data_IF_674035248268
#
_entry.id   IF_674035248268
#
_cell.length_a   1.000
_cell.length_b   1.000
_cell.length_c   1.000
_cell.angle_alpha   90.00
_cell.angle_beta   90.00
_cell.angle_gamma   90.00
#
_symmetry.space_group_name_H-M   'P 1'
#
loop_
_entity.id
_entity.type
_entity.pdbx_description
1 polymer ?
#
# COMPACT_ATOMS: atom_id res chain seq x y z
N UNK A 1 5.06 -9.43 22.67
CA UNK A 1 5.32 -10.47 21.71
C UNK A 1 5.92 -10.17 21.00
N UNK A 2 7.41 -11.26 21.22
CA UNK A 2 8.85 -10.91 20.46
C UNK A 2 8.18 -11.46 18.12
N UNK A 3 8.98 -10.40 17.60
CA UNK A 3 8.71 -10.77 16.49
C UNK A 3 9.75 -12.55 16.05
N UNK A 4 9.27 -13.36 15.05
CA UNK A 4 9.75 -14.03 14.44
C UNK A 4 10.97 -13.74 14.10
N UNK A 5 12.07 -13.76 14.40
CA UNK A 5 13.17 -13.27 13.51
C UNK A 5 13.63 -14.09 11.98
N UNK A 6 13.88 -13.74 11.13
CA UNK A 6 13.98 -14.47 9.89
C UNK A 6 15.29 -15.46 10.13
N UNK A 7 14.90 -16.68 9.55
CA UNK A 7 15.82 -17.98 10.04
C UNK A 7 17.12 -18.17 9.20
N UNK A 8 17.43 -17.13 7.73
CA UNK A 8 18.37 -17.10 6.96
C UNK A 8 19.25 -16.58 7.53
N UNK A 9 20.21 -16.45 7.36
CA UNK A 9 21.89 -16.01 7.16
C UNK A 9 22.03 -14.67 6.93
N UNK A 10 22.80 -13.59 6.70
CA UNK A 10 23.04 -12.77 6.14
C UNK A 10 23.05 -12.58 4.32
N UNK A 11 22.31 -12.13 3.71
CA UNK A 11 22.54 -12.00 2.30
C UNK A 11 23.61 -10.72 1.44
N UNK A 12 24.35 -11.61 1.13
CA UNK A 12 25.24 -10.64 0.08
C UNK A 12 24.43 -9.53 -0.88
N UNK A 13 24.00 -8.53 -0.66
CA UNK A 13 23.47 -7.99 -2.00
C UNK A 13 24.16 -7.68 -2.77
N UNK A 14 23.87 -7.81 -4.03
CA UNK A 14 24.84 -7.13 -5.25
C UNK A 14 24.61 -5.51 -5.69
N UNK A 15 25.98 -4.95 -5.66
CA UNK A 15 26.08 -3.78 -5.17
C UNK A 15 25.06 -2.42 -6.44
N UNK A 16 24.74 -3.24 -7.07
CA UNK A 16 23.16 -2.55 -8.00
C UNK A 16 22.18 -2.73 -7.20
N UNK A 17 21.61 -3.70 -6.52
CA UNK A 17 20.31 -4.15 -5.77
C UNK A 17 20.81 -3.50 -4.51
N UNK A 18 21.51 -3.42 -3.96
CA UNK A 18 21.76 -2.56 -2.86
C UNK A 18 21.51 -1.35 -3.22
N UNK A 19 21.94 -0.46 -4.02
CA UNK A 19 22.03 0.78 -4.78
C UNK A 19 20.40 1.30 -5.47
N UNK A 20 20.00 0.30 -6.12
CA UNK A 20 18.24 0.42 -6.43
C UNK A 20 17.28 0.32 -5.04
N UNK A 21 17.55 -0.47 -4.10
CA UNK A 21 16.79 -0.85 -2.96
C UNK A 21 16.81 0.54 -2.17
N UNK A 22 17.93 1.21 -1.91
CA UNK A 22 18.54 2.71 -1.66
C UNK A 22 17.49 3.91 -2.56
N UNK A 23 17.74 3.77 -3.19
CA UNK A 23 17.00 4.80 -4.63
C UNK A 23 15.28 4.58 -4.33
N UNK A 24 14.85 3.09 -4.23
CA UNK A 24 13.36 3.05 -3.63
C UNK A 24 12.97 3.76 -2.30
N UNK A 25 13.99 3.42 -1.39
CA UNK A 25 13.99 3.85 0.08
C UNK A 25 13.51 5.29 0.09
N UNK A 26 14.28 6.40 -0.48
CA UNK A 26 14.56 7.61 -1.28
C UNK A 26 12.94 7.88 -1.45
N UNK A 27 12.56 7.53 -2.67
CA UNK A 27 11.30 7.45 -3.66
C UNK A 27 10.12 7.60 -2.20
N UNK A 28 9.97 6.19 -1.59
CA UNK A 28 8.98 6.42 -1.39
C UNK A 28 9.08 7.01 0.19
N UNK A 29 10.48 7.80 0.35
CA UNK A 29 9.99 8.57 1.49
C UNK A 29 9.79 10.10 1.06
N UNK A 30 9.86 10.14 -0.79
CA UNK A 30 10.25 11.66 -1.18
C UNK A 30 8.04 11.74 -1.12
N UNK A 31 7.48 10.43 -1.78
CA UNK A 31 6.48 10.24 -2.12
C UNK A 31 5.41 10.35 -0.64
N UNK A 32 5.77 10.14 0.56
CA UNK A 32 5.51 9.99 1.34
C UNK A 32 3.84 10.94 1.52
N UNK A 33 3.91 12.04 1.47
CA UNK A 33 2.36 12.88 1.39
C UNK A 33 1.61 12.49 0.85
N UNK A 34 2.07 12.42 -0.43
CA UNK A 34 1.28 12.22 -2.12
C UNK A 34 0.60 10.78 -1.47
N UNK A 35 1.09 9.85 -1.10
CA UNK A 35 0.59 8.37 -1.01
C UNK A 35 -0.76 8.46 0.16
N UNK A 36 -0.41 9.44 1.28
CA UNK A 36 -1.29 9.59 2.32
C UNK A 36 -2.60 10.49 1.44
N UNK A 37 -2.46 11.48 0.98
CA UNK A 37 -3.15 12.07 -0.05
C UNK A 37 -4.16 11.17 -0.48
N UNK A 38 -3.25 9.97 -1.08
CA UNK A 38 -3.95 9.32 -2.40
C UNK A 38 -5.35 8.34 -1.14
N UNK A 39 -4.47 8.09 -0.35
CA UNK A 39 -5.21 7.14 0.92
C UNK A 39 -6.46 7.94 0.69
N UNK A 40 -6.51 9.13 1.62
CA UNK A 40 -7.19 9.76 2.33
C UNK A 40 -8.12 10.51 0.77
N UNK A 41 -8.34 10.57 0.07
CA UNK A 41 -9.20 10.80 -1.37
C UNK A 41 -9.74 10.17 -1.99
N UNK A 42 -8.94 8.44 -1.56
CA UNK A 42 -9.67 7.25 -1.97
C UNK A 42 -10.79 6.85 -0.70
N UNK A 43 -10.72 6.98 0.57
CA UNK A 43 -11.45 6.93 1.24
C UNK A 43 -12.86 7.91 1.06
N UNK A 44 -12.07 8.95 1.21
CA UNK A 44 -13.70 10.12 0.94
C UNK A 44 -14.34 9.62 -0.64
N UNK A 45 -13.81 9.02 -2.08
CA UNK A 45 -14.46 8.70 -2.98
C UNK A 45 -15.09 7.20 -2.77
N UNK A 46 -14.60 6.05 -1.38
CA UNK A 46 -15.22 5.30 -1.19
C UNK A 46 -16.65 5.71 -0.93
N UNK A 47 -16.91 6.53 0.21
CA UNK A 47 -17.74 6.69 1.64
C UNK A 47 -19.04 7.16 0.23
N UNK A 48 -18.13 7.76 -1.00
CA UNK A 48 -19.92 8.27 -1.54
C UNK A 48 -20.16 7.47 -3.06
N UNK A 49 -19.23 6.34 -3.43
CA UNK A 49 -19.78 5.66 -4.35
C UNK A 49 -19.49 4.22 -3.95
N UNK A 50 -19.46 3.53 -2.81
CA UNK A 50 -19.58 2.35 -2.34
C UNK A 50 -20.22 1.41 -2.87
N UNK A 51 -21.77 1.67 -3.20
CA UNK A 51 -22.82 1.17 -3.81
C UNK A 51 -22.65 1.28 -5.72
N UNK A 52 -21.31 2.10 -6.32
CA UNK A 52 -21.44 2.29 -7.68
C UNK A 52 -20.96 1.38 -8.04
N UNK A 53 -21.09 0.54 -9.52
CA UNK A 53 -20.44 -0.14 -10.90
C UNK A 53 -18.85 0.16 -10.95
N UNK A 54 -18.11 -1.32 -10.76
CA UNK A 54 -16.79 -1.13 -11.01
C UNK A 54 -16.13 -0.81 -9.38
N UNK A 55 -16.87 0.21 -8.60
CA UNK A 55 -15.82 1.02 -7.81
C UNK A 55 -14.86 -0.39 -6.56
N UNK A 56 -15.94 -1.36 -6.65
CA UNK A 56 -14.93 -2.42 -5.62
C UNK A 56 -13.74 -2.95 -6.38
N UNK A 57 -13.92 -3.41 -7.81
CA UNK A 57 -12.84 -3.41 -8.43
C UNK A 57 -11.40 -2.53 -8.27
N UNK A 58 -11.80 -1.07 -8.42
CA UNK A 58 -10.91 -0.01 -8.23
C UNK A 58 -10.50 0.40 -6.52
N UNK A 59 -11.66 -0.15 -5.71
CA UNK A 59 -10.77 -0.21 -4.01
C UNK A 59 -10.18 -1.05 -4.48
N UNK A 60 -10.60 -2.35 -4.66
CA UNK A 60 -9.30 -3.49 -4.38
C UNK A 60 -8.14 -3.13 -4.46
N UNK A 61 -7.70 -2.44 -5.49
CA UNK A 61 -6.15 -2.58 -6.33
C UNK A 61 -5.76 -1.28 -5.68
N UNK A 62 -6.49 0.37 -5.54
CA UNK A 62 -5.55 1.03 -4.87
C UNK A 62 -5.47 0.65 -3.06
N UNK A 63 -5.84 0.24 -2.86
CA UNK A 63 -5.70 -0.59 -1.46
C UNK A 63 -4.97 -1.26 -1.86
N UNK A 64 -4.62 -2.62 -1.94
CA UNK A 64 -3.79 -3.16 -2.13
C UNK A 64 -2.09 -2.75 -2.73
N UNK A 65 -2.64 -1.91 -3.42
CA UNK A 65 -1.39 -1.08 -3.67
C UNK A 65 -0.52 0.33 -2.87
N UNK A 66 -1.67 0.84 -2.21
CA UNK A 66 -1.50 1.70 -0.99
C UNK A 66 -0.16 0.90 0.39
N UNK A 67 -1.08 -0.25 0.63
CA UNK A 67 -0.51 -1.41 1.86
C UNK A 67 1.01 -1.97 1.50
N UNK A 68 0.91 -2.42 -0.04
CA UNK A 68 1.84 -2.72 -0.59
C UNK A 68 3.25 -2.12 -0.68
N UNK A 69 3.10 -0.58 -0.51
CA UNK A 69 3.74 0.63 -0.54
C UNK A 69 4.26 0.71 1.20
N UNK A 70 3.35 0.87 1.74
CA UNK A 70 3.43 0.97 3.25
C UNK A 70 4.87 -0.33 4.09
N UNK A 71 4.02 -1.76 3.48
CA UNK A 71 5.39 -2.52 3.72
C UNK A 71 6.74 -2.55 3.01
N UNK A 72 6.48 -2.18 1.62
CA UNK A 72 7.81 -1.95 0.76
C UNK A 72 8.76 -1.19 1.41
N UNK A 73 8.03 -0.27 1.78
CA UNK A 73 8.88 0.82 3.04
C UNK A 73 9.71 0.34 4.47
N UNK A 74 9.19 -0.82 4.85
CA UNK A 74 9.17 -1.03 6.03
C UNK A 74 10.58 -2.34 5.90
N UNK A 75 10.35 -3.19 4.69
CA UNK A 75 11.00 -4.35 4.21
C UNK A 75 12.35 -3.27 3.68
N UNK A 76 12.75 -2.69 3.02
CA UNK A 76 13.63 -1.82 2.75
C UNK A 76 14.46 -1.05 3.99
N UNK A 77 13.35 -0.42 4.68
CA UNK A 77 14.49 -0.03 5.84
C UNK A 77 14.96 -1.26 6.74
N UNK A 78 14.67 -2.20 6.58
CA UNK A 78 15.20 -3.27 7.07
C UNK A 78 16.67 -4.18 6.80
N UNK A 79 15.84 -4.16 5.59
CA UNK A 79 17.61 -4.62 4.84
C UNK A 79 18.25 -3.86 4.33
N UNK A 80 18.59 -2.17 4.31
CA UNK A 80 19.25 -1.40 4.17
C UNK A 80 20.01 -1.23 5.84
N UNK A 81 19.70 -1.77 6.78
CA UNK A 81 20.20 -2.19 8.47
C UNK A 81 20.85 -2.66 8.39
N UNK A 82 21.89 -3.39 7.45
CA UNK A 82 22.44 -5.05 7.00
C UNK A 82 21.54 -5.93 7.49
N UNK A 83 20.47 -5.86 7.42
CA UNK A 83 19.51 -7.24 8.57
C UNK A 83 19.16 -7.70 6.72
N UNK A 84 19.70 -7.62 5.92
CA UNK A 84 18.84 -8.07 4.70
C UNK A 84 19.46 -10.03 4.59
N UNK A 85 17.93 -10.79 5.05
CA UNK A 85 18.21 -12.11 5.12
C UNK A 85 16.88 -12.53 3.55
N UNK A 86 17.48 -13.49 3.56
CA UNK A 86 16.74 -14.24 2.00
C UNK A 86 15.05 -14.21 1.90
N UNK A 87 14.41 -14.25 3.21
CA UNK A 87 13.17 -13.72 3.16
C UNK A 87 12.40 -12.15 3.17
N UNK A 88 13.46 -11.40 3.84
CA UNK A 88 13.01 -9.74 3.29
C UNK A 88 13.32 -9.47 2.04
N UNK A 89 14.12 -9.92 1.33
CA UNK A 89 14.64 -9.81 0.27
C UNK A 89 13.32 -10.48 -0.98
N UNK A 90 13.13 -11.48 -1.07
CA UNK A 90 11.92 -12.43 -1.06
C UNK A 90 10.86 -11.23 -1.20
N UNK A 91 10.23 -10.76 0.29
CA UNK A 91 9.20 -9.91 0.23
C UNK A 91 9.63 -8.68 -0.09
N UNK A 92 10.27 -7.77 0.01
CA UNK A 92 10.91 -7.02 -1.23
C UNK A 92 10.03 -7.08 -2.71
N UNK A 93 10.69 -8.26 -3.16
CA UNK A 93 10.30 -8.81 -4.23
C UNK A 93 9.37 -8.97 -4.91
N UNK A 94 8.20 -9.36 -4.00
CA UNK A 94 6.82 -9.26 -3.74
C UNK A 94 5.90 -8.03 -3.51
N UNK A 95 6.28 -7.46 -2.92
CA UNK A 95 5.69 -6.08 -3.02
C UNK A 95 6.24 -5.19 -4.27
N UNK A 96 6.97 -5.30 -4.59
CA UNK A 96 7.24 -4.60 -5.83
C UNK A 96 6.45 -5.05 -7.14
N UNK A 97 6.36 -6.42 -7.27
CA UNK A 97 5.25 -6.82 -8.30
C UNK A 97 4.17 -6.67 -8.04
N UNK A 98 3.83 -6.71 -6.04
CA UNK A 98 1.94 -6.31 -5.50
C UNK A 98 1.98 -4.75 -6.40
N UNK A 99 2.93 -4.28 -6.29
CA UNK A 99 2.44 -2.55 -6.55
C UNK A 99 2.35 -2.25 -7.72
N UNK A 100 3.33 -2.67 -8.46
CA UNK A 100 3.29 -2.90 -10.08
C UNK A 100 1.48 -3.12 -10.77
N UNK A 101 0.95 -4.40 -10.18
CA UNK A 101 -0.27 -5.19 -10.50
C UNK A 101 -1.40 -4.36 -9.98
N UNK A 102 -1.26 -4.01 -9.02
CA UNK A 102 -2.13 -3.05 -7.93
C UNK A 102 -2.67 -1.58 -8.71
N UNK A 103 -1.18 -1.11 -8.91
CA UNK A 103 -1.41 0.31 -10.00
C UNK A 103 -2.37 0.02 -11.55
N UNK A 104 -1.23 -0.73 -12.24
CA UNK A 104 -1.83 -1.58 -13.69
C UNK A 104 -3.67 -1.87 -13.32
N UNK A 105 -4.10 -2.56 -12.53
CA UNK A 105 -5.80 -2.64 -12.06
C UNK A 105 -6.44 -1.72 -11.81
N UNK A 106 -6.05 -0.64 -10.88
CA UNK A 106 -6.58 0.37 -10.36
C UNK A 106 -6.34 1.96 -11.79
N UNK A 107 -5.85 1.72 -12.18
CA UNK A 107 -5.99 2.81 -13.72
C UNK A 107 -7.10 1.87 -14.68
N UNK A 108 -7.12 0.69 -14.71
CA UNK A 108 -7.99 0.03 -15.60
C UNK A 108 -9.88 0.11 -15.02
N UNK A 109 -9.37 -0.04 -13.46
CA UNK A 109 -10.76 -0.18 -12.95
C UNK A 109 -11.35 1.11 -13.04
N UNK A 110 -10.51 2.22 -12.97
CA UNK A 110 -10.96 3.84 -12.83
C UNK A 110 -11.10 4.39 -13.92
N UNK A 111 -10.88 3.63 -15.18
CA UNK A 111 -11.06 4.35 -16.10
C UNK A 111 -12.94 3.97 -16.30
N UNK A 112 -13.26 2.68 -16.19
CA UNK A 112 -14.76 1.93 -16.13
C UNK A 112 -15.64 2.71 -15.24
N UNK A 113 -14.55 3.06 -13.95
CA UNK A 113 -15.40 3.51 -13.06
C UNK A 113 -15.99 5.27 -13.09
N UNK A 114 -15.40 5.52 -14.23
CA UNK A 114 -15.55 7.17 -14.63
C UNK A 114 -16.17 7.72 -15.85
N UNK A 115 -16.60 6.58 -16.15
CA UNK A 115 -17.30 6.93 -17.42
C UNK A 115 -18.99 7.07 -16.83
N UNK A 116 -19.48 6.71 -15.60
CA UNK A 116 -20.86 7.37 -14.57
C UNK A 116 -20.32 8.99 -14.83
N UNK A 117 -21.05 9.68 -14.92
CA UNK A 117 -20.63 11.12 -14.90
C UNK A 117 -21.47 11.71 -13.33
N UNK A 118 -22.37 11.37 -12.96
CA UNK A 118 -22.53 11.58 -11.36
C UNK A 118 -21.38 11.30 -10.56
N UNK A 119 -20.63 10.04 -10.96
CA UNK A 119 -19.47 9.27 -9.99
C UNK A 119 -18.44 10.32 -10.18
N UNK A 120 -18.21 10.87 -11.49
CA UNK A 120 -17.45 11.86 -12.06
C UNK A 120 -17.10 13.84 -11.01
N UNK A 121 -18.72 13.89 -11.01
CA UNK A 121 -19.27 14.98 -10.12
C UNK A 121 -19.01 14.50 -8.35
N UNK A 122 -18.43 13.51 -7.72
CA UNK A 122 -18.23 12.88 -6.06
C UNK A 122 -17.05 13.91 -6.35
N UNK A 123 -17.00 14.81 -4.95
CA UNK A 123 -15.69 15.79 -4.23
C UNK A 123 -14.83 14.33 -4.20
N UNK A 124 -14.86 13.32 -3.68
CA UNK A 124 -13.81 12.51 -3.39
C UNK A 124 -13.20 11.64 -4.75
N UNK A 125 -14.53 11.68 -5.97
CA UNK A 125 -13.01 11.19 -7.04
C UNK A 125 -12.87 11.97 -7.33
N UNK A 126 -13.10 13.50 -7.62
CA UNK A 126 -12.61 15.06 -8.19
C UNK A 126 -11.17 15.10 -7.23
N UNK A 127 -11.20 14.70 -6.09
CA UNK A 127 -10.13 14.78 -5.35
C UNK A 127 -8.89 13.77 -5.58
N UNK A 128 -9.75 12.55 -5.74
CA UNK A 128 -8.79 11.09 -6.20
C UNK A 128 -8.18 11.76 -7.78
N UNK A 129 -9.01 12.23 -8.38
CA UNK A 129 -8.48 12.40 -10.20
C UNK A 129 -7.10 13.38 -9.85
N UNK A 130 -7.17 14.53 -9.19
CA UNK A 130 -5.93 15.35 -8.71
C UNK A 130 -4.52 14.89 -8.07
N UNK A 131 -5.12 13.62 -7.20
CA UNK A 131 -3.98 12.81 -6.26
C UNK A 131 -3.04 11.90 -7.39
N UNK A 132 -4.18 11.51 -8.47
CA UNK A 132 -3.09 10.31 -9.35
C UNK A 132 -2.45 10.64 -9.94
N UNK A 133 -2.31 11.49 -10.91
CA UNK A 133 -0.93 12.20 -11.13
C UNK A 133 0.73 12.07 -10.65
N UNK A 134 0.50 12.59 -9.26
CA UNK A 134 1.23 12.35 -8.56
C UNK A 134 2.11 10.97 -8.04
N UNK A 135 0.87 9.93 -7.93
CA UNK A 135 0.99 8.84 -8.09
C UNK A 135 1.67 7.90 -8.90
N UNK A 136 1.08 7.98 -10.53
CA UNK A 136 1.69 7.99 -11.50
C UNK A 136 3.18 8.17 -12.08
N UNK A 137 3.84 9.49 -11.68
CA UNK A 137 5.01 9.76 -11.58
C UNK A 137 5.76 8.72 -10.11
N UNK A 138 5.44 8.86 -9.24
CA UNK A 138 6.35 8.19 -8.57
C UNK A 138 6.15 6.41 -9.06
N UNK A 139 5.23 5.68 -9.41
CA UNK A 139 5.20 4.66 -10.04
C UNK A 139 5.81 4.36 -10.96
N UNK A 140 5.89 5.30 -12.03
CA UNK A 140 7.08 5.38 -13.35
C UNK A 140 9.05 5.63 -12.67
N UNK A 141 8.87 6.63 -11.38
CA UNK A 141 10.05 6.48 -10.71
C UNK A 141 10.48 5.22 -10.47
N UNK A 142 9.60 4.71 -9.84
CA UNK A 142 9.94 3.37 -8.73
C UNK A 142 10.50 1.86 -10.19
N UNK A 143 9.59 2.33 -11.69
CA UNK A 143 10.16 0.89 -12.48
C UNK A 143 11.66 0.86 -12.52
N UNK A 144 12.15 1.79 -12.86
CA UNK A 144 13.47 1.40 -13.19
C UNK A 144 14.17 0.48 -11.67
N UNK A 145 14.17 0.92 -10.55
CA UNK A 145 15.07 0.46 -9.49
C UNK A 145 13.92 -0.68 -8.77
N UNK A 146 12.75 -0.79 -8.84
CA UNK A 146 12.23 -1.88 -8.58
C UNK A 146 12.52 -3.09 -9.83
N UNK A 147 12.67 -2.79 -11.14
CA UNK A 147 13.15 -3.98 -11.82
C UNK A 147 14.37 -4.45 -12.34
N UNK A 148 15.39 -3.40 -11.30
CA UNK A 148 16.51 -3.80 -11.14
C UNK A 148 16.56 -4.46 -9.50
N UNK A 149 15.84 -4.72 -8.75
CA UNK A 149 16.03 -5.43 -7.73
C UNK A 149 15.15 -6.82 -8.51
N UNK A 150 14.55 -6.64 -9.49
CA UNK A 150 13.76 -8.23 -9.67
C UNK A 150 14.57 -9.22 -10.88
N UNK A 151 15.24 -8.40 -11.24
CA UNK A 151 16.28 -9.10 -11.97
C UNK A 151 17.60 -9.33 -11.83
N UNK A 152 18.01 -9.16 -10.67
CA UNK A 152 19.25 -8.36 -9.57
C UNK A 152 19.43 -9.43 -8.81
N UNK A 153 18.87 -10.29 -8.47
CA UNK A 153 18.44 -11.24 -7.63
C UNK A 153 17.86 -12.59 -8.03
N UNK A 154 18.22 -14.08 -8.58
CA UNK A 154 17.64 -14.92 -9.03
C UNK A 154 16.79 -15.51 -7.12
N UNK A 155 15.70 -15.54 -7.31
CA UNK A 155 14.57 -15.36 -5.99
C UNK A 155 13.57 -16.70 -6.29
N UNK A 156 13.60 -17.69 -5.64
CA UNK A 156 12.05 -18.45 -5.18
C UNK A 156 11.30 -17.62 -4.63
N UNK A 157 9.41 -17.77 -4.72
CA UNK A 157 8.68 -17.00 -4.00
C UNK A 157 8.80 -17.81 -2.28
N UNK A 158 8.66 -16.59 -1.79
CA UNK A 158 8.74 -16.97 -0.51
C UNK A 158 7.54 -17.51 0.29
N UNK A 159 7.82 -18.44 1.48
CA UNK A 159 6.71 -18.80 1.82
C UNK A 159 6.61 -17.63 3.11
N UNK A 160 4.68 -17.97 3.89
CA UNK A 160 4.77 -16.86 4.89
C UNK A 160 5.73 -16.60 5.85
N UNK A 161 5.99 -15.21 5.58
CA UNK A 161 6.95 -14.77 6.83
C UNK A 161 6.11 -14.44 8.21
N UNK A 162 6.25 -15.68 9.01
CA UNK A 162 5.64 -15.48 10.19
C UNK A 162 5.51 -13.93 10.61
N UNK A 163 4.53 -13.40 11.27
CA UNK A 163 4.55 -11.79 12.19
C UNK A 163 4.63 -11.25 10.97
N UNK A 164 4.41 -11.16 9.77
CA UNK A 164 3.75 -10.15 8.52
C UNK A 164 2.83 -11.02 7.80
N UNK A 165 1.64 -10.07 7.59
CA UNK A 165 0.39 -10.78 7.40
C UNK A 165 0.49 -11.09 5.61
N UNK A 166 1.58 -11.40 5.34
CA UNK A 166 1.67 -11.55 3.56
C UNK A 166 1.62 -12.94 3.76
N UNK A 167 0.14 -13.57 3.63
CA UNK A 167 -0.28 -14.37 2.39
C UNK A 167 -0.28 -14.23 0.91
N UNK A 168 0.28 -14.43 0.04
CA UNK A 168 0.24 -14.36 -1.33
C UNK A 168 -0.93 -14.01 -1.71
N UNK A 169 -1.36 -12.89 -1.81
CA UNK A 169 -3.00 -12.46 -2.33
C UNK A 169 -2.58 -12.78 -4.04
N UNK A 170 -4.02 -14.21 -4.15
CA UNK A 170 -3.78 -14.99 -5.07
C UNK A 170 -4.59 -13.77 -6.12
N UNK A 171 -3.64 -13.02 -7.06
CA UNK A 171 -3.86 -12.28 -7.99
C UNK A 171 -4.72 -12.74 -9.36
N UNK A 172 -6.17 -12.72 -9.13
CA UNK A 172 -6.62 -13.11 -10.60
C UNK A 172 -7.22 -14.51 -10.43
N UNK A 173 -7.45 -15.17 -8.93
CA UNK A 173 -8.32 -16.09 -9.13
C UNK A 173 -9.34 -15.91 -8.57
N UNK A 174 -10.67 -16.76 -8.26
CA UNK A 174 -11.78 -16.82 -7.04
C UNK A 174 -11.20 -17.38 -5.96
N UNK A 175 -10.45 -16.56 -4.93
CA UNK A 175 -9.95 -17.09 -4.25
C UNK A 175 -10.81 -16.71 -2.71
N UNK A 176 -11.58 -18.34 -2.94
CA UNK A 176 -12.67 -18.09 -1.22
C UNK A 176 -11.31 -17.95 -0.09
N UNK A 177 -12.00 -16.49 0.16
CA UNK A 177 -11.37 -16.72 1.42
C UNK A 177 -10.25 -15.16 2.22
N UNK A 178 -9.70 -14.76 1.36
CA UNK A 178 -9.02 -13.11 1.05
C UNK A 178 -8.99 -12.42 0.73
N UNK A 179 -10.55 -11.65 1.94
CA UNK A 179 -10.58 -10.20 1.91
C UNK A 179 -9.47 -9.92 2.53
N UNK A 180 -8.60 -8.57 1.84
CA UNK A 180 -8.16 -7.51 2.16
C UNK A 180 -9.09 -7.30 3.63
N UNK A 181 -8.64 -7.00 5.24
CA UNK A 181 -9.78 -6.87 6.14
C UNK A 181 -10.49 -5.51 5.66
N UNK A 182 -11.25 -5.53 5.27
CA UNK A 182 -12.46 -4.13 5.00
C UNK A 182 -12.20 -3.34 6.18
N UNK A 183 -12.06 -2.48 6.27
CA UNK A 183 -12.80 -1.29 7.19
C UNK A 183 -13.74 -1.95 7.71
N UNK A 184 -14.33 -2.33 8.78
CA UNK A 184 -15.73 -2.28 9.13
C UNK A 184 -16.46 -0.67 9.18
N UNK A 185 -17.06 -0.52 7.94
CA UNK A 185 -17.51 0.93 7.39
C UNK A 185 -18.54 1.40 8.53
N UNK A 186 -18.03 1.64 9.41
CA UNK A 186 -18.58 2.25 10.19
C UNK A 186 -19.60 3.59 9.67
N UNK A 187 -20.86 3.15 8.93
CA UNK A 187 -21.80 4.28 8.16
C UNK A 187 -21.87 5.45 8.93
N UNK A 188 -21.54 6.29 8.98
CA UNK A 188 -21.98 7.90 9.75
C UNK A 188 -22.52 7.88 9.93
N UNK A 189 -23.64 6.95 10.25
CA UNK A 189 -25.34 7.50 10.40
C UNK A 189 -25.38 6.62 12.03
N UNK A 190 -24.34 6.04 12.69
CA UNK A 190 -24.53 5.62 14.07
C UNK A 190 -23.83 5.93 15.12
N UNK A 191 -23.40 7.35 15.20
CA UNK A 191 -22.89 8.07 16.21
C UNK A 191 -24.25 8.52 16.55
N UNK A 192 -24.68 7.86 17.50
CA UNK A 192 -25.77 7.68 18.27
C UNK A 192 -25.41 8.35 20.01
N UNK A 193 -26.11 9.66 19.87
CA UNK A 193 -25.76 10.38 20.69
C UNK A 193 -25.58 10.05 22.17
N UNK A 194 -24.50 9.05 22.25
CA UNK A 194 -24.31 8.54 23.88
C UNK A 194 -22.41 8.06 23.72
N UNK A 195 -21.77 9.14 23.88
CA UNK A 195 -20.31 8.92 24.37
C UNK A 195 -19.80 10.33 25.13
N UNK A 196 -19.88 10.33 26.39
CA UNK A 196 -18.63 11.63 27.03
C UNK A 196 -17.78 11.99 26.52
N UNK A 197 -18.17 13.20 25.61
CA UNK A 197 -17.04 13.79 25.91
C UNK A 197 -15.98 13.89 26.87
N UNK A 198 -15.21 13.22 27.10
CA UNK A 198 -13.94 13.21 27.97
C UNK A 198 -13.08 14.39 27.31
N UNK A 199 -13.25 15.89 27.83
CA UNK A 199 -12.95 16.44 27.55
C UNK A 199 -10.78 16.40 28.37
N UNK A 200 -9.81 16.16 27.91
CA UNK A 200 -8.83 15.76 28.58
C UNK A 200 -8.41 17.18 29.07
N UNK A 201 -8.15 16.89 30.78
CA UNK A 201 -8.12 18.52 30.80
C UNK A 201 -6.48 19.16 30.99
N UNK A 202 -6.72 20.63 30.43
CA UNK A 202 -5.41 20.73 30.08
C UNK A 202 -4.06 20.46 30.86
N UNK A 203 -3.03 20.17 30.22
CA UNK A 203 -1.51 19.81 31.20
C UNK A 203 -1.39 21.51 32.06
N UNK A 204 -0.96 20.36 33.18
CA UNK A 204 -0.63 21.70 34.61
C UNK A 204 0.55 22.06 33.85
N UNK A 205 0.81 23.29 33.84
CA UNK A 205 2.38 24.15 34.04
C UNK A 205 3.05 23.97 35.08
N UNK A 206 4.05 23.55 35.14
CA UNK A 206 5.20 23.23 36.17
C UNK A 206 5.48 24.65 36.53
N UNK A 207 5.33 25.46 37.77
CA UNK A 207 5.43 26.54 38.50
C UNK A 207 6.67 26.17 39.49
#
# INVERSE_FOLDING_TARGET
MSMPMPTGGPVRLPAQVAGSMSRMQGLLQAAQPEIQSAYASHWLAARQAAGRPYFQDLSQHMMMGLYGTTALGGLLRYALSGRATPEVVGGIIDQVQLIRQSYEGAQQALERFLEDEEVRSLSGVQLMSRTLPHLDRFYQQMEQPGQAVLNGIEWQPSEEVQGWPVRRAEVGGPARGWQPPLPRWESPGELDRTGDVSELPPPEAEA
#
